data_IF_662865044616
#
_entry.id   IF_662865044616
#
_cell.length_a   1.000
_cell.length_b   1.000
_cell.length_c   1.000
_cell.angle_alpha   90.00
_cell.angle_beta   90.00
_cell.angle_gamma   90.00
#
_symmetry.space_group_name_H-M   'P 1'
#
loop_
_entity.id
_entity.type
_entity.pdbx_description
1 polymer ?
#
# COMPACT_ATOMS: atom_id res chain seq x y z
N UNK A 1 12.71 15.41 12.87
CA UNK A 1 13.08 14.19 13.15
C UNK A 1 11.58 14.01 13.87
N UNK A 2 10.17 14.69 13.65
CA UNK A 2 9.14 14.10 14.72
C UNK A 2 8.15 13.92 13.75
N UNK A 3 8.14 13.53 12.15
CA UNK A 3 7.54 12.77 11.32
C UNK A 3 7.18 11.29 11.46
N UNK A 4 8.29 10.92 10.73
CA UNK A 4 8.49 8.99 11.09
C UNK A 4 7.84 8.33 11.75
N UNK A 5 8.21 8.53 12.75
CA UNK A 5 7.67 8.24 14.20
C UNK A 5 6.19 7.79 14.32
N UNK A 6 5.67 8.76 14.14
CA UNK A 6 3.96 9.21 14.29
C UNK A 6 3.42 8.23 12.85
N UNK A 7 3.73 8.01 12.09
CA UNK A 7 3.67 8.17 10.91
C UNK A 7 3.63 6.17 10.75
N UNK A 8 4.29 5.47 11.78
CA UNK A 8 4.55 4.21 12.15
C UNK A 8 3.27 4.01 13.06
N UNK A 9 3.43 4.46 14.16
CA UNK A 9 2.23 3.98 15.36
C UNK A 9 0.71 3.63 15.18
N UNK A 10 0.42 3.71 13.77
CA UNK A 10 -1.27 2.98 13.83
C UNK A 10 -0.57 1.72 12.67
N UNK A 11 0.84 1.45 12.27
CA UNK A 11 1.03 0.44 11.24
C UNK A 11 0.81 -1.43 12.49
N UNK A 12 1.27 -0.60 13.82
CA UNK A 12 1.51 -1.56 15.04
C UNK A 12 -0.05 -2.32 14.99
N UNK A 13 -1.07 -1.45 14.48
CA UNK A 13 -2.63 -2.40 14.64
C UNK A 13 -2.93 -2.96 13.19
N UNK A 14 -2.03 -2.78 12.08
CA UNK A 14 -2.07 -3.53 10.76
C UNK A 14 -2.46 -5.28 11.47
N UNK A 15 -3.59 -5.50 10.91
CA UNK A 15 -4.31 -6.59 10.44
C UNK A 15 -3.09 -7.94 9.63
N UNK A 16 -2.36 -7.06 8.53
CA UNK A 16 -1.30 -8.02 8.42
C UNK A 16 -0.11 -8.30 8.88
N UNK A 17 0.12 -7.78 10.08
CA UNK A 17 1.79 -8.65 10.90
C UNK A 17 1.00 -9.83 11.54
N UNK A 18 -0.20 -10.74 11.80
CA UNK A 18 -0.37 -11.74 11.34
C UNK A 18 -0.69 -12.76 10.70
N UNK A 19 0.09 -12.42 9.33
CA UNK A 19 -0.14 -12.95 7.93
C UNK A 19 1.75 -13.52 7.70
N UNK A 20 1.76 -14.02 7.00
CA UNK A 20 2.65 -13.99 6.00
C UNK A 20 3.35 -12.92 5.30
N UNK A 21 4.39 -12.49 5.44
CA UNK A 21 4.68 -10.82 4.62
C UNK A 21 5.09 -10.80 3.06
N UNK A 22 5.34 -12.55 2.66
CA UNK A 22 5.17 -12.54 1.14
C UNK A 22 3.51 -12.98 0.77
N UNK A 23 2.56 -13.18 1.74
CA UNK A 23 1.36 -12.24 0.96
C UNK A 23 1.44 -10.52 0.78
N UNK A 24 1.77 -10.16 1.35
CA UNK A 24 1.82 -8.88 0.53
C UNK A 24 3.14 -8.50 -0.18
N UNK A 25 4.29 -9.18 -0.20
CA UNK A 25 5.51 -8.68 -0.44
C UNK A 25 5.92 -10.12 -1.76
N UNK A 26 5.10 -10.62 -2.68
CA UNK A 26 5.48 -11.90 -3.34
C UNK A 26 6.77 -11.19 -3.96
N UNK A 27 7.69 -12.81 -4.24
CA UNK A 27 8.57 -12.62 -5.48
C UNK A 27 8.23 -12.43 -6.68
N UNK A 28 6.42 -13.37 -6.45
CA UNK A 28 6.13 -13.15 -7.67
C UNK A 28 4.40 -12.95 -8.06
N UNK A 29 4.16 -12.30 -8.61
CA UNK A 29 2.33 -11.63 -8.23
C UNK A 29 1.49 -12.65 -8.88
N UNK A 30 0.68 -13.06 -8.64
CA UNK A 30 -0.53 -13.54 -8.78
C UNK A 30 -2.06 -13.48 -8.36
N UNK A 31 -2.98 -13.15 -9.56
CA UNK A 31 -4.69 -12.31 -9.12
C UNK A 31 -4.59 -13.52 -7.94
N UNK A 32 -4.80 -14.97 -7.34
CA UNK A 32 -5.19 -14.98 -6.18
C UNK A 32 -4.50 -14.98 -4.58
N UNK A 33 -2.89 -14.59 -4.98
CA UNK A 33 -2.06 -14.01 -3.91
C UNK A 33 -2.76 -12.21 -3.73
N UNK A 34 -2.96 -11.68 -4.91
CA UNK A 34 -3.58 -10.38 -4.51
C UNK A 34 -4.68 -10.25 -3.80
N UNK A 35 -5.68 -11.40 -4.20
CA UNK A 35 -7.07 -11.59 -3.76
C UNK A 35 -7.21 -11.60 -2.45
N UNK A 36 -6.41 -12.36 -1.73
CA UNK A 36 -6.31 -13.40 -0.48
C UNK A 36 -5.38 -11.47 0.25
N UNK A 37 -4.41 -11.14 -0.37
CA UNK A 37 -4.07 -9.88 0.77
C UNK A 37 -5.05 -8.86 0.98
N UNK A 38 -5.30 -8.39 -0.35
CA UNK A 38 -6.75 -7.59 -0.31
C UNK A 38 -7.87 -8.11 0.99
N UNK A 39 -8.23 -9.30 0.56
CA UNK A 39 -9.01 -9.47 1.74
C UNK A 39 -8.82 -9.61 3.37
N UNK A 40 -7.36 -9.42 3.52
CA UNK A 40 -6.86 -9.32 4.86
C UNK A 40 -6.86 -7.75 4.73
N UNK A 41 -6.60 -6.92 3.91
CA UNK A 41 -6.81 -5.25 4.06
C UNK A 41 -7.97 -4.81 4.65
N UNK A 42 -9.55 -5.76 3.69
CA UNK A 42 -10.29 -5.27 4.23
C UNK A 42 -11.19 -4.92 5.39
N UNK A 43 -10.68 -6.06 6.31
CA UNK A 43 -10.85 -5.94 7.53
C UNK A 43 -10.18 -5.29 8.54
N UNK A 44 -9.05 -4.66 7.95
CA UNK A 44 -7.90 -4.04 8.79
C UNK A 44 -7.94 -2.72 9.60
N UNK A 45 -8.11 -2.39 10.73
CA UNK A 45 -8.12 -1.13 11.00
C UNK A 45 -7.62 0.13 10.89
N UNK A 46 -6.42 -0.38 10.36
CA UNK A 46 -5.84 1.15 9.65
C UNK A 46 -5.83 1.09 8.12
N UNK A 47 -6.85 0.42 7.58
CA UNK A 47 -6.68 0.80 5.97
C UNK A 47 -7.01 1.86 5.46
N UNK A 48 -7.44 2.69 5.85
CA UNK A 48 -7.10 4.45 5.67
C UNK A 48 -5.87 4.79 5.89
N UNK A 49 -5.54 5.03 7.32
CA UNK A 49 -4.12 5.33 7.39
C UNK A 49 -2.77 4.52 6.69
N UNK A 50 -3.01 3.66 6.23
CA UNK A 50 -1.97 2.64 5.33
C UNK A 50 -2.02 2.81 3.82
N UNK A 51 -3.25 3.11 3.01
CA UNK A 51 -3.55 3.50 2.35
C UNK A 51 -3.34 4.94 2.02
N UNK A 52 -3.37 5.67 2.76
CA UNK A 52 -3.34 7.03 2.67
C UNK A 52 -1.46 7.75 2.12
N UNK A 53 -0.83 6.35 3.03
CA UNK A 53 0.58 6.93 3.20
C UNK A 53 1.51 6.02 2.13
N UNK A 54 0.60 4.99 1.40
CA UNK A 54 1.13 4.33 0.66
C UNK A 54 1.39 5.01 -0.70
N UNK A 55 0.14 5.39 -0.79
CA UNK A 55 -0.04 6.43 -2.15
C UNK A 55 0.91 8.01 -1.69
N UNK A 56 0.87 8.26 -0.66
CA UNK A 56 1.90 9.59 -0.45
C UNK A 56 2.79 9.03 -0.95
N UNK A 57 3.79 8.36 0.09
CA UNK A 57 5.11 7.91 -0.14
C UNK A 57 5.61 7.32 -1.24
N UNK A 58 4.65 6.58 -2.10
CA UNK A 58 5.12 6.10 -3.49
C UNK A 58 5.54 4.80 -3.63
N UNK A 59 5.34 3.94 -2.20
CA UNK A 59 5.57 2.70 -2.15
C UNK A 59 5.94 1.73 -3.38
N UNK A 60 6.90 1.48 -3.95
CA UNK A 60 7.40 0.46 -5.07
C UNK A 60 7.18 -0.46 -5.17
N UNK A 61 6.48 -1.26 -4.03
CA UNK A 61 6.39 -2.92 -4.28
C UNK A 61 5.21 -3.65 -3.40
N UNK A 62 4.61 -4.26 -3.51
CA UNK A 62 3.92 -5.23 -2.34
C UNK A 62 2.34 -4.60 -2.87
N UNK A 63 1.43 -4.59 -1.73
CA UNK A 63 0.26 -4.44 -1.39
C UNK A 63 0.03 -3.78 -0.09
N UNK A 64 -0.72 -2.70 -0.03
CA UNK A 64 -0.24 -1.73 0.78
C UNK A 64 -2.01 -0.89 0.84
N UNK A 65 -2.50 -1.10 1.94
CA UNK A 65 -3.62 -0.67 2.26
C UNK A 65 -4.79 -1.49 1.36
N UNK A 66 -4.58 -2.21 1.11
CA UNK A 66 -5.76 -3.16 -0.49
C UNK A 66 -5.19 -2.62 -1.61
N UNK A 67 -3.99 -1.99 -1.89
CA UNK A 67 -4.03 -1.59 -3.50
C UNK A 67 -2.33 -2.62 -3.69
N UNK A 68 -2.77 -2.11 -4.80
CA UNK A 68 -1.30 -2.63 -5.69
C UNK A 68 -0.55 -1.61 -6.02
N UNK A 69 0.45 -1.62 -6.93
CA UNK A 69 1.30 -0.39 -7.14
C UNK A 69 0.94 0.26 -8.30
N UNK A 70 -0.01 -0.70 -9.09
CA UNK A 70 -0.28 -0.20 -10.34
C UNK A 70 -1.53 1.14 -9.56
N UNK A 71 -2.34 0.31 -9.27
CA UNK A 71 -3.59 1.03 -8.40
C UNK A 71 -3.07 2.52 -7.59
N UNK A 72 -2.19 1.69 -6.46
CA UNK A 72 -1.37 3.78 -6.23
C UNK A 72 -1.12 4.71 -7.04
N UNK A 73 -0.39 4.24 -8.07
CA UNK A 73 -0.15 5.37 -9.02
C UNK A 73 -0.74 5.35 -10.28
N UNK A 74 -2.02 4.52 -10.47
CA UNK A 74 -3.44 5.23 -11.15
C UNK A 74 -3.99 6.40 -10.02
N UNK A 75 -4.28 6.45 -8.84
CA UNK A 75 -4.56 7.25 -7.68
C UNK A 75 -3.40 8.92 -8.02
N UNK A 76 -2.08 8.52 -7.93
CA UNK A 76 -1.69 9.46 -7.71
C UNK A 76 -1.04 10.14 -9.12
N UNK A 77 -1.53 9.77 -10.08
CA UNK A 77 -1.57 10.28 -11.65
C UNK A 77 -3.08 9.80 -12.48
N UNK A 78 -3.65 10.56 -12.04
CA UNK A 78 -5.45 9.75 -12.92
C UNK A 78 -5.07 10.09 -14.26
N UNK A 79 -5.50 9.54 -15.06
CA UNK A 79 -6.13 9.86 -16.59
C UNK A 79 -5.51 11.30 -16.66
N UNK A 80 -4.85 11.52 -17.50
CA UNK A 80 -5.26 13.03 -18.28
C UNK A 80 -4.30 13.97 -17.37
N UNK A 81 -3.64 13.28 -16.49
CA UNK A 81 -1.56 13.82 -15.58
C UNK A 81 -0.67 13.67 -16.68
N UNK A 82 -0.69 14.74 -17.15
CA UNK A 82 0.95 14.72 -17.76
C UNK A 82 2.12 14.86 -16.74
N UNK A 83 3.16 14.20 -17.02
CA UNK A 83 4.61 14.78 -16.12
C UNK A 83 5.15 15.90 -16.80
N UNK A 84 5.14 16.49 -15.80
CA UNK A 84 6.20 17.29 -16.61
C UNK A 84 7.61 16.72 -16.57
N UNK A 85 8.34 17.06 -17.59
CA UNK A 85 9.55 16.21 -18.25
C UNK A 85 10.47 16.96 -16.47
N UNK A 86 11.02 15.92 -16.23
CA UNK A 86 12.19 16.37 -15.22
C UNK A 86 13.10 17.05 -15.89
N UNK A 87 12.88 18.19 -15.49
CA UNK A 87 14.59 19.22 -15.63
C UNK A 87 15.86 18.93 -14.54
#
# INVERSE_FOLDING_TARGET
MRRKVREIGWAIRGACRASDPELFFPLAQSAEQEARAKAVCAGCPVLADCRAYAVRAGEPEGIWGGLTVQERRSLRFPSGWRQPAAG
#
